data_IF_102249336448
#
_entry.id   IF_102249336448
#
_cell.length_a   1.000
_cell.length_b   1.000
_cell.length_c   1.000
_cell.angle_alpha   90.00
_cell.angle_beta   90.00
_cell.angle_gamma   90.00
#
_symmetry.space_group_name_H-M   'P 1'
#
loop_
_entity.id
_entity.type
_entity.pdbx_description
1 polymer ?
#
# COMPACT_ATOMS: atom_id res chain seq x y z
N UNK A 1 -21.88 -16.82 -5.80
CA UNK A 1 -20.89 -17.88 -5.79
C UNK A 1 -19.51 -16.42 -5.49
N UNK A 2 -19.58 -15.60 -4.49
CA UNK A 2 -18.69 -14.80 -4.20
C UNK A 2 -16.91 -14.87 -4.67
N UNK A 3 -16.73 -14.54 -5.22
CA UNK A 3 -15.16 -14.62 -5.59
C UNK A 3 -14.52 -13.94 -4.87
N UNK A 4 -13.81 -14.83 -3.59
CA UNK A 4 -13.22 -14.44 -2.58
C UNK A 4 -11.71 -13.44 -3.01
N UNK A 5 -11.57 -11.84 -4.08
CA UNK A 5 -10.06 -11.30 -4.15
C UNK A 5 -9.35 -11.69 -2.83
N UNK A 6 -8.32 -12.48 -3.19
CA UNK A 6 -7.20 -12.45 -1.66
C UNK A 6 -6.26 -11.75 -2.69
N UNK A 7 -6.10 -10.59 -2.67
CA UNK A 7 -4.37 -9.69 -2.89
C UNK A 7 -3.74 -10.78 -2.87
N UNK A 8 -3.16 -10.90 -4.62
CA UNK A 8 -2.20 -11.79 -4.30
C UNK A 8 -0.62 -11.26 -4.24
N UNK A 9 -0.36 -11.91 -3.37
CA UNK A 9 0.75 -12.37 -2.80
C UNK A 9 1.77 -12.65 -3.80
N UNK A 10 2.59 -11.80 -4.32
CA UNK A 10 3.15 -12.33 -5.33
C UNK A 10 4.80 -12.80 -4.33
N UNK A 11 4.78 -14.14 -3.75
CA UNK A 11 5.94 -14.41 -3.41
C UNK A 11 7.01 -14.52 -4.49
N UNK A 12 7.64 -13.81 -5.25
CA UNK A 12 8.49 -14.19 -6.38
C UNK A 12 9.56 -15.00 -6.65
N UNK A 13 9.53 -16.29 -7.27
CA UNK A 13 10.52 -17.44 -7.50
C UNK A 13 11.92 -17.59 -7.65
N UNK A 14 12.37 -16.26 -7.59
CA UNK A 14 14.29 -16.54 -7.89
C UNK A 14 14.76 -16.13 -6.21
N UNK A 15 14.15 -16.99 -5.70
CA UNK A 15 15.36 -17.07 -4.40
C UNK A 15 16.46 -17.70 -4.71
N UNK A 16 17.77 -17.63 -4.32
CA UNK A 16 18.59 -18.28 -3.89
C UNK A 16 18.69 -18.32 -2.17
N UNK A 17 18.58 -19.42 -2.21
CA UNK A 17 18.50 -19.97 -0.65
C UNK A 17 19.79 -20.02 0.37
N UNK A 18 19.95 -18.77 0.99
CA UNK A 18 20.97 -18.95 1.90
C UNK A 18 21.04 -20.43 2.72
N UNK A 19 21.85 -21.38 3.16
CA UNK A 19 22.04 -22.25 3.86
C UNK A 19 22.25 -21.76 5.30
N UNK A 20 21.17 -21.35 6.02
CA UNK A 20 21.10 -21.45 7.64
C UNK A 20 20.20 -20.37 7.99
N UNK A 21 18.95 -21.42 8.64
CA UNK A 21 17.76 -20.97 9.01
C UNK A 21 18.06 -21.05 10.57
N UNK A 22 18.46 -20.20 11.47
CA UNK A 22 18.49 -20.06 12.85
C UNK A 22 17.67 -18.99 13.42
N UNK A 23 16.08 -19.37 13.54
CA UNK A 23 15.17 -18.93 14.71
C UNK A 23 14.26 -17.86 13.13
N UNK A 24 13.12 -17.46 14.27
CA UNK A 24 11.81 -17.00 12.93
C UNK A 24 11.99 -15.68 12.59
N UNK A 25 13.14 -15.24 11.95
CA UNK A 25 13.56 -13.78 11.89
C UNK A 25 13.14 -14.20 9.92
N UNK A 26 12.35 -14.21 9.51
CA UNK A 26 11.76 -14.19 8.36
C UNK A 26 11.39 -12.53 8.38
N UNK A 27 12.50 -12.06 8.13
CA UNK A 27 12.01 -10.52 8.42
C UNK A 27 11.47 -9.86 7.62
N UNK A 28 9.96 -9.45 8.11
CA UNK A 28 9.11 -8.43 7.36
C UNK A 28 9.77 -7.31 7.46
N UNK A 29 10.32 -6.98 6.67
CA UNK A 29 11.14 -5.46 6.10
C UNK A 29 10.18 -4.14 6.11
N UNK A 30 10.14 -3.95 7.18
CA UNK A 30 9.18 -2.33 6.94
C UNK A 30 10.17 -1.36 5.69
N UNK A 31 9.81 -0.48 5.59
CA UNK A 31 10.06 1.10 4.86
C UNK A 31 11.72 1.69 5.75
N UNK A 32 12.47 1.84 5.17
CA UNK A 32 13.97 2.21 5.58
C UNK A 32 13.67 3.62 6.80
N UNK A 33 12.73 4.57 6.60
CA UNK A 33 12.08 5.25 7.48
C UNK A 33 10.92 4.79 8.66
N UNK A 34 10.84 3.39 8.85
CA UNK A 34 10.48 2.54 10.34
C UNK A 34 11.60 2.28 10.54
N UNK A 35 11.97 2.71 11.82
CA UNK A 35 13.04 2.81 12.64
C UNK A 35 12.83 1.87 13.90
N UNK A 36 13.70 1.24 14.51
CA UNK A 36 13.22 0.47 16.01
C UNK A 36 12.85 1.37 17.12
N UNK A 37 13.23 3.03 16.86
CA UNK A 37 12.92 3.68 17.60
C UNK A 37 11.44 4.57 17.30
N UNK A 38 10.84 4.01 16.31
CA UNK A 38 9.58 4.60 15.92
C UNK A 38 8.42 4.32 16.69
N UNK A 39 7.45 5.39 16.55
CA UNK A 39 6.52 5.11 17.55
C UNK A 39 5.79 4.19 17.34
N UNK A 40 5.15 3.00 18.47
CA UNK A 40 4.22 1.75 17.88
C UNK A 40 2.90 2.51 16.94
N UNK A 41 2.74 3.17 17.42
CA UNK A 41 1.27 4.08 16.34
C UNK A 41 1.54 3.92 15.09
N UNK A 42 2.76 4.49 14.79
CA UNK A 42 3.05 5.12 13.65
C UNK A 42 3.78 4.09 12.76
N UNK A 43 4.66 2.68 13.23
CA UNK A 43 4.66 1.02 12.89
C UNK A 43 3.03 0.47 12.64
N UNK A 44 2.39 0.68 13.64
CA UNK A 44 1.17 0.13 13.20
C UNK A 44 0.59 0.59 12.00
N UNK A 45 0.14 1.97 12.05
CA UNK A 45 0.15 2.85 10.62
C UNK A 45 0.67 2.10 9.37
N UNK A 46 1.66 2.25 9.90
CA UNK A 46 2.79 1.51 8.48
C UNK A 46 2.34 0.22 7.85
N UNK A 47 2.16 -0.75 9.17
CA UNK A 47 2.01 -2.16 8.70
C UNK A 47 0.81 -2.13 8.17
N UNK A 48 -0.79 -2.00 8.93
CA UNK A 48 -1.99 -1.99 8.45
C UNK A 48 -2.01 -1.42 7.46
N UNK A 49 -1.65 -0.15 7.18
CA UNK A 49 -2.68 0.89 6.23
C UNK A 49 -1.42 1.14 5.09
N UNK A 50 -0.58 1.48 4.87
CA UNK A 50 0.30 2.08 4.19
C UNK A 50 1.42 1.21 3.43
N UNK A 51 1.97 0.25 4.28
CA UNK A 51 2.73 -1.00 3.49
C UNK A 51 1.92 -1.90 2.89
N UNK A 52 0.70 -2.16 3.04
CA UNK A 52 -0.42 -2.29 1.96
C UNK A 52 -1.03 -2.10 1.33
N UNK A 53 -0.40 -1.92 -0.03
CA UNK A 53 -1.34 -1.05 -0.90
C UNK A 53 -2.14 -1.81 -1.91
N UNK A 54 -2.78 -1.21 -2.73
CA UNK A 54 -4.16 -1.59 -3.72
C UNK A 54 -4.01 -1.12 -4.99
N UNK A 55 -3.52 -2.17 -5.80
CA UNK A 55 -2.84 -2.19 -7.09
C UNK A 55 -3.87 -2.51 -8.17
N UNK A 56 -4.93 -2.77 -8.22
CA UNK A 56 -5.54 -3.43 -8.97
C UNK A 56 -6.51 -2.86 -9.77
N UNK A 57 -6.33 -1.24 -9.61
CA UNK A 57 -7.31 -0.60 -10.59
C UNK A 57 -6.53 -0.11 -12.09
N UNK A 58 -7.16 -0.90 -12.91
CA UNK A 58 -6.79 -0.49 -13.88
C UNK A 58 -7.87 0.40 -15.08
N UNK A 59 -7.37 1.71 -15.08
CA UNK A 59 -8.57 2.51 -15.31
C UNK A 59 -8.34 3.08 -16.71
N UNK A 60 -9.49 2.77 -17.27
CA UNK A 60 -9.15 3.33 -18.61
C UNK A 60 -9.78 4.85 -18.78
N UNK A 61 -10.52 5.40 -18.22
CA UNK A 61 -12.03 6.67 -18.39
C UNK A 61 -11.14 7.56 -17.22
N UNK A 62 -11.04 8.78 -16.72
CA UNK A 62 -11.16 9.17 -15.81
C UNK A 62 -12.42 9.19 -14.68
N UNK A 63 -13.47 8.90 -15.21
CA UNK A 63 -14.94 8.74 -14.76
C UNK A 63 -15.17 7.97 -13.99
N UNK A 64 -14.11 6.87 -13.82
CA UNK A 64 -14.17 5.26 -13.50
C UNK A 64 -13.16 5.45 -12.15
N UNK A 65 -12.36 6.73 -12.25
CA UNK A 65 -11.19 6.75 -10.88
C UNK A 65 -12.44 7.50 -9.67
N UNK A 66 -12.40 6.22 -8.55
CA UNK A 66 -13.47 6.91 -7.95
C UNK A 66 -12.95 8.22 -7.02
N UNK A 67 -14.03 8.70 -5.99
CA UNK A 67 -13.51 10.13 -5.09
C UNK A 67 -13.71 9.32 -3.75
N UNK A 68 -13.70 8.08 -3.77
CA UNK A 68 -13.18 7.30 -2.37
C UNK A 68 -13.57 6.24 -2.18
N UNK A 69 -12.36 5.45 -1.66
CA UNK A 69 -12.78 3.86 -1.62
C UNK A 69 -12.63 3.64 -0.25
N UNK A 70 -13.54 2.11 0.26
CA UNK A 70 -13.81 1.49 1.91
C UNK A 70 -12.49 1.26 2.36
N UNK A 71 -10.93 1.41 1.43
CA UNK A 71 -9.76 1.71 2.62
C UNK A 71 -9.68 2.78 2.75
N UNK A 72 -9.86 4.18 2.17
CA UNK A 72 -9.87 5.68 2.31
C UNK A 72 -10.57 5.62 3.44
N UNK A 73 -12.05 5.15 3.45
CA UNK A 73 -13.06 5.70 4.78
C UNK A 73 -12.61 4.68 5.91
N UNK A 74 -11.90 3.82 5.78
CA UNK A 74 -11.41 2.74 7.13
C UNK A 74 -10.17 3.50 7.74
N UNK A 75 -9.48 4.03 7.04
CA UNK A 75 -8.22 5.40 7.32
C UNK A 75 -9.19 6.54 8.06
N UNK A 76 -9.56 7.13 7.41
CA UNK A 76 -10.66 8.31 7.42
C UNK A 76 -11.28 8.11 9.08
N UNK A 77 -11.94 6.83 9.86
CA UNK A 77 -12.25 6.46 11.00
C UNK A 77 -11.71 6.42 11.58
N UNK A 78 -10.22 5.80 11.38
CA UNK A 78 -9.19 5.93 12.31
C UNK A 78 -8.13 7.18 12.56
N UNK A 79 -8.17 7.79 11.88
CA UNK A 79 -7.56 9.09 11.87
C UNK A 79 -8.73 9.93 12.46
N UNK A 80 -9.87 9.98 12.30
CA UNK A 80 -10.90 10.87 13.33
C UNK A 80 -10.59 10.13 15.12
N UNK A 81 -10.89 9.24 14.88
CA UNK A 81 -10.79 8.67 16.12
C UNK A 81 -9.36 8.86 17.33
N UNK A 82 -8.11 9.25 16.35
CA UNK A 82 -7.17 9.43 16.75
C UNK A 82 -7.11 10.75 17.22
N UNK A 83 -8.36 11.84 16.78
CA UNK A 83 -8.58 13.12 16.84
C UNK A 83 -8.21 14.03 15.39
N UNK A 84 -7.27 13.41 14.53
CA UNK A 84 -7.35 14.63 13.79
C UNK A 84 -8.28 14.74 13.17
N UNK A 85 -8.06 16.45 12.53
CA UNK A 85 -8.84 17.13 11.71
C UNK A 85 -9.04 16.89 10.24
N UNK A 86 -10.03 17.67 9.69
CA UNK A 86 -9.10 17.52 7.70
C UNK A 86 -9.12 16.50 7.46
N UNK A 87 -9.86 15.29 8.13
CA UNK A 87 -9.13 13.53 7.32
C UNK A 87 -10.48 12.84 7.10
N UNK A 88 -11.24 13.65 5.76
CA UNK A 88 -12.50 12.87 5.57
C UNK A 88 -11.89 11.76 4.22
N UNK A 89 -13.12 10.94 4.06
CA UNK A 89 -12.59 9.94 3.25
C UNK A 89 -12.25 10.33 1.90
N UNK A 90 -12.55 11.68 1.56
CA UNK A 90 -11.63 12.36 0.38
C UNK A 90 -10.52 12.99 0.10
N UNK A 91 -10.36 13.46 1.33
CA UNK A 91 -9.23 13.99 1.61
C UNK A 91 -8.10 12.78 1.74
N UNK A 92 -8.27 11.90 2.64
CA UNK A 92 -7.41 10.42 2.97
C UNK A 92 -7.13 10.30 1.29
N UNK A 93 -8.46 10.01 0.38
CA UNK A 93 -8.04 9.15 -1.15
C UNK A 93 -7.20 9.64 -1.82
N UNK A 94 -7.28 11.65 -1.66
CA UNK A 94 -6.46 11.79 -2.30
C UNK A 94 -4.45 12.04 -1.92
N UNK A 95 -5.18 11.80 -0.71
CA UNK A 95 -3.39 11.42 0.13
C UNK A 95 -3.12 10.04 -0.75
N UNK A 96 -3.85 9.27 -0.38
CA UNK A 96 -3.25 8.13 -1.24
C UNK A 96 -2.82 7.69 -2.51
N UNK A 97 -3.28 8.62 -3.13
CA UNK A 97 -3.27 8.84 -4.73
C UNK A 97 -1.87 9.63 -4.94
N UNK A 98 -1.47 10.58 -3.81
CA UNK A 98 -0.34 11.33 -4.01
C UNK A 98 1.21 10.79 -3.47
N UNK A 99 0.73 10.10 -2.50
CA UNK A 99 1.44 8.96 -2.02
C UNK A 99 2.19 7.67 -2.27
N UNK A 100 1.02 7.57 -3.47
CA UNK A 100 1.71 6.18 -4.22
C UNK A 100 1.04 5.08 -3.16
N UNK A 101 -0.07 5.37 -2.47
CA UNK A 101 -0.39 3.92 -2.22
C UNK A 101 -1.58 3.77 -2.75
N UNK A 102 -2.23 4.44 -4.38
CA UNK A 102 -2.74 3.99 -4.83
C UNK A 102 -2.54 4.30 -6.32
N UNK A 103 -2.59 3.17 -7.44
CA UNK A 103 -2.34 3.78 -8.55
C UNK A 103 -3.22 4.27 -9.62
N UNK A 104 -3.84 5.27 -9.73
CA UNK A 104 -4.72 6.19 -10.33
C UNK A 104 -4.82 6.40 -11.47
N UNK A 105 -3.73 6.18 -12.32
CA UNK A 105 -2.99 6.45 -13.44
C UNK A 105 -4.12 5.76 -14.54
N UNK A 106 -4.27 6.80 -15.64
CA UNK A 106 -5.24 5.50 -16.82
C UNK A 106 -4.28 4.85 -17.23
N UNK A 107 -4.53 3.51 -17.64
CA UNK A 107 -4.09 2.65 -18.35
C UNK A 107 -3.14 3.31 -19.71
N UNK A 108 -3.64 4.41 -20.48
CA UNK A 108 -3.16 4.89 -21.43
C UNK A 108 -1.72 5.98 -20.84
N UNK A 109 -2.18 6.07 -19.91
CA UNK A 109 -1.20 7.53 -19.47
C UNK A 109 0.55 7.08 -19.33
N UNK A 110 1.43 7.74 -20.06
CA UNK A 110 2.81 7.05 -19.95
C UNK A 110 3.96 6.62 -18.59
N UNK A 111 3.11 6.85 -17.66
CA UNK A 111 3.81 6.52 -16.59
C UNK A 111 3.13 5.38 -16.00
N UNK A 112 2.15 5.20 -16.21
CA UNK A 112 1.63 4.04 -15.74
C UNK A 112 2.25 2.73 -15.31
N UNK A 113 2.92 2.53 -16.84
CA UNK A 113 3.56 1.24 -16.41
C UNK A 113 4.99 1.76 -15.28
N UNK A 114 5.49 2.39 -15.11
CA UNK A 114 6.32 2.93 -14.37
C UNK A 114 5.88 2.66 -13.09
N UNK A 115 4.84 3.52 -12.88
CA UNK A 115 4.24 3.32 -11.17
C UNK A 115 3.77 2.13 -11.04
N UNK A 116 3.18 0.92 -11.85
CA UNK A 116 2.78 -0.31 -11.45
C UNK A 116 4.23 -1.11 -11.70
N UNK A 117 5.72 -0.94 -11.88
CA UNK A 117 6.32 -1.56 -11.70
C UNK A 117 6.92 -1.33 -10.44
N UNK A 118 6.94 0.43 -9.86
CA UNK A 118 7.38 0.96 -8.61
C UNK A 118 6.66 0.08 -7.63
N UNK A 119 5.66 0.00 -7.74
CA UNK A 119 4.27 -0.86 -6.73
C UNK A 119 5.01 -2.09 -6.25
N UNK A 120 4.96 -2.88 -7.90
CA UNK A 120 5.32 -4.04 -7.51
C UNK A 120 6.73 -4.71 -7.33
N UNK A 121 7.35 -4.07 -6.96
CA UNK A 121 9.19 -3.80 -6.58
C UNK A 121 8.43 -4.38 -4.90
N UNK A 122 9.72 -5.49 -4.80
CA UNK A 122 9.43 -6.01 -2.92
C UNK A 122 10.44 -4.87 -2.51
N UNK A 123 9.46 -3.77 -1.03
CA UNK A 123 9.99 -2.57 -0.63
C UNK A 123 11.38 -3.19 0.18
N UNK A 124 12.20 -3.09 -0.97
CA UNK A 124 13.68 -4.09 -0.07
C UNK A 124 15.06 -3.45 -0.75
N UNK A 125 15.47 -2.33 -1.37
CA UNK A 125 15.92 -1.42 -1.71
C UNK A 125 15.83 0.21 -2.30
N UNK A 126 15.85 0.80 -1.16
CA UNK A 126 16.25 2.59 -1.34
C UNK A 126 17.24 2.60 0.15
#
# INVERSE_FOLDING_TARGET
>A
MSNKNVARTVISPTCNPNPNPSSEEELMRRCNWITSTSDKVYVQFHDECWGVPVYDDQFRHPRNVPLRTPKAETISKDLLKKGFRFVGPVIVYSFMQAAGMTIDHLVDCIRHKDCVNLAERPWRHV
#
